data_IF_836176509477
#
_entry.id   IF_836176509477
#
_cell.length_a   1.000
_cell.length_b   1.000
_cell.length_c   1.000
_cell.angle_alpha   90.00
_cell.angle_beta   90.00
_cell.angle_gamma   90.00
#
_symmetry.space_group_name_H-M   'P 1'
#
loop_
_entity.id
_entity.type
_entity.pdbx_description
1 polymer ?
#
# COMPACT_ATOMS: atom_id res chain seq x y z
N UNK A 1 0.11 -0.35 15.92
CA UNK A 1 1.01 -1.26 15.39
C UNK A 1 1.20 -2.65 16.06
N UNK A 2 0.98 -3.96 15.49
CA UNK A 2 1.22 -5.44 15.99
C UNK A 2 2.28 -5.45 16.05
N UNK A 3 3.58 -6.00 16.98
CA UNK A 3 4.97 -6.63 16.94
C UNK A 3 5.40 -7.37 16.30
N UNK A 4 4.68 -8.04 15.83
CA UNK A 4 4.89 -8.76 14.26
C UNK A 4 5.25 -7.71 12.76
N UNK A 5 4.28 -7.13 12.76
CA UNK A 5 4.41 -6.08 11.70
C UNK A 5 5.43 -5.13 12.24
N UNK A 6 6.07 -4.73 13.13
CA UNK A 6 7.10 -3.53 13.53
C UNK A 6 8.19 -4.56 13.12
N UNK A 7 8.35 -5.99 13.25
CA UNK A 7 9.45 -6.81 12.97
C UNK A 7 9.88 -6.90 11.44
N UNK A 8 8.89 -6.91 11.04
CA UNK A 8 9.06 -6.81 9.49
C UNK A 8 9.26 -5.61 8.83
N UNK A 9 8.82 -4.35 9.27
CA UNK A 9 8.92 -3.10 9.12
C UNK A 9 10.35 -3.04 8.90
N UNK A 10 11.30 -3.24 10.36
CA UNK A 10 12.56 -2.66 10.93
C UNK A 10 13.31 -3.73 10.13
N UNK A 11 12.86 -5.11 9.60
CA UNK A 11 13.73 -5.36 8.63
C UNK A 11 14.11 -5.07 7.46
N UNK A 12 12.95 -4.14 7.06
CA UNK A 12 12.62 -3.67 5.77
C UNK A 12 13.22 -2.54 5.80
N UNK A 13 14.36 -1.67 6.79
CA UNK A 13 14.93 -0.40 7.06
C UNK A 13 13.93 0.68 7.35
N UNK A 14 12.47 0.18 8.23
CA UNK A 14 11.91 1.25 8.86
C UNK A 14 12.09 1.45 9.92
N UNK A 15 11.88 2.27 10.93
CA UNK A 15 12.07 2.50 12.45
C UNK A 15 11.06 3.72 12.89
N UNK A 16 11.27 3.86 13.56
CA UNK A 16 10.35 4.93 14.34
C UNK A 16 10.44 5.90 14.32
N UNK A 17 9.72 6.98 13.97
CA UNK A 17 10.06 8.49 13.56
C UNK A 17 11.06 8.77 12.20
N UNK A 18 11.18 7.59 11.58
CA UNK A 18 11.16 7.76 9.88
C UNK A 18 11.05 8.97 9.40
N UNK A 19 11.75 10.04 8.83
CA UNK A 19 11.27 10.74 8.15
C UNK A 19 11.87 10.88 7.14
N UNK A 20 11.96 10.47 5.67
CA UNK A 20 12.84 10.78 4.50
C UNK A 20 11.90 12.38 3.83
N UNK A 21 13.33 12.57 2.71
CA UNK A 21 12.76 13.93 2.31
C UNK A 21 12.26 13.13 1.17
N UNK A 22 11.10 14.06 0.48
CA UNK A 22 10.49 13.59 -0.37
C UNK A 22 10.24 14.40 -1.58
N UNK A 23 10.52 15.17 -1.70
CA UNK A 23 10.73 16.27 -2.94
C UNK A 23 10.77 15.99 -3.82
N UNK A 24 11.65 15.26 -4.19
CA UNK A 24 11.62 14.54 -6.20
C UNK A 24 10.38 13.34 -5.89
N UNK A 25 9.99 12.53 -5.32
CA UNK A 25 8.49 11.87 -4.89
C UNK A 25 7.24 12.78 -5.16
N UNK A 26 7.18 13.81 -4.83
CA UNK A 26 6.11 15.19 -4.87
C UNK A 26 6.38 15.55 -6.48
N UNK A 27 7.51 15.82 -7.27
CA UNK A 27 7.46 16.05 -8.26
C UNK A 27 7.53 14.78 -9.28
N UNK A 28 8.00 13.34 -9.02
CA UNK A 28 7.27 12.40 -9.71
C UNK A 28 5.72 11.99 -9.68
N UNK A 29 5.11 12.45 -8.86
CA UNK A 29 3.28 12.37 -8.70
C UNK A 29 2.48 13.37 -9.51
N UNK A 30 3.42 14.83 -9.16
CA UNK A 30 2.64 15.92 -10.03
C UNK A 30 2.85 15.79 -11.37
N UNK A 31 3.85 15.55 -11.95
CA UNK A 31 3.67 15.16 -13.47
C UNK A 31 2.96 14.09 -13.89
N UNK A 32 2.12 13.59 -12.58
CA UNK A 32 1.12 11.94 -13.27
C UNK A 32 -0.33 12.79 -12.99
N UNK A 33 -0.06 13.52 -12.70
CA UNK A 33 -1.35 14.58 -12.45
C UNK A 33 -1.93 13.95 -10.90
N UNK A 34 -1.28 13.43 -10.28
CA UNK A 34 -1.71 13.49 -8.83
C UNK A 34 -1.21 14.94 -7.98
N UNK A 35 -2.29 15.05 -7.46
CA UNK A 35 -2.29 15.86 -6.00
C UNK A 35 -2.07 15.15 -4.50
N UNK A 36 -0.64 15.82 -4.09
CA UNK A 36 -0.24 14.96 -2.90
C UNK A 36 -0.69 15.87 -1.62
N UNK A 37 -1.42 15.21 -0.97
CA UNK A 37 -2.22 15.77 0.10
C UNK A 37 -1.43 15.82 1.47
N UNK A 38 -1.74 16.45 2.72
CA UNK A 38 -0.97 15.89 3.54
C UNK A 38 -1.06 14.70 4.45
N UNK A 39 -1.82 13.91 4.39
CA UNK A 39 -1.85 12.70 4.83
C UNK A 39 -0.82 11.70 3.36
N UNK A 40 -0.81 11.52 2.48
CA UNK A 40 0.15 11.16 1.58
C UNK A 40 1.44 11.49 1.87
N UNK A 41 1.71 12.96 2.34
CA UNK A 41 3.07 13.12 2.43
C UNK A 41 3.77 12.75 3.73
N UNK A 42 3.05 12.39 5.17
CA UNK A 42 3.38 11.98 6.29
C UNK A 42 3.61 10.33 5.81
N UNK A 43 2.41 9.49 4.48
CA UNK A 43 3.13 8.12 4.77
C UNK A 43 4.28 8.30 4.24
N UNK A 44 4.47 8.92 3.00
CA UNK A 44 5.63 8.98 1.96
C UNK A 44 6.80 9.02 2.99
N UNK A 45 6.57 10.02 4.01
CA UNK A 45 8.32 10.45 4.94
C UNK A 45 8.08 9.50 5.58
N UNK A 46 7.64 8.96 6.12
CA UNK A 46 7.58 8.04 6.95
C UNK A 46 7.80 6.42 6.22
N UNK A 47 7.04 5.99 5.50
CA UNK A 47 6.84 4.62 4.94
C UNK A 47 7.61 4.90 3.19
N UNK A 48 7.65 5.91 2.64
CA UNK A 48 8.10 5.58 1.19
C UNK A 48 9.46 4.68 1.03
N UNK A 49 9.29 4.72 0.04
CA UNK A 49 11.19 3.89 -0.37
C UNK A 49 11.46 2.80 0.22
N UNK A 50 10.68 2.14 0.64
CA UNK A 50 11.12 1.00 1.64
C UNK A 50 10.16 -0.28 0.75
N UNK A 51 10.78 -1.55 0.57
CA UNK A 51 10.54 -2.99 -0.01
C UNK A 51 10.49 -3.47 1.30
N UNK A 52 9.24 -4.30 1.42
CA UNK A 52 8.80 -5.16 2.53
C UNK A 52 8.58 -6.08 1.77
N UNK A 53 9.25 -7.79 2.48
CA UNK A 53 9.32 -8.86 2.05
C UNK A 53 8.48 -9.57 3.08
N UNK A 54 7.37 -10.06 3.04
CA UNK A 54 6.23 -10.60 4.13
C UNK A 54 6.02 -12.28 3.96
N UNK A 55 6.26 -13.00 4.29
CA UNK A 55 6.40 -14.21 4.23
C UNK A 55 5.31 -14.76 3.37
N UNK A 56 4.64 -15.84 2.85
CA UNK A 56 3.62 -15.99 2.14
C UNK A 56 2.57 -16.49 3.18
N UNK A 57 1.00 -16.04 2.46
CA UNK A 57 0.16 -16.44 3.52
C UNK A 57 0.27 -17.67 4.18
N UNK A 58 0.14 -17.91 5.05
CA UNK A 58 0.55 -19.15 6.05
C UNK A 58 -0.85 -20.39 5.85
N UNK A 59 -1.71 -19.53 5.17
CA UNK A 59 -2.59 -20.38 4.94
C UNK A 59 -2.96 -20.97 3.40
N UNK A 60 -1.49 -20.81 2.35
CA UNK A 60 -1.41 -21.58 1.40
C UNK A 60 -0.46 -23.16 1.68
N UNK A 61 -1.21 -24.20 1.62
CA UNK A 61 -0.46 -25.19 1.31
C UNK A 61 0.95 -25.00 1.02
N UNK A 62 1.60 -25.99 1.65
CA UNK A 62 2.98 -26.16 1.48
C UNK A 62 3.22 -26.81 -0.13
N UNK A 63 2.43 -27.43 -0.37
CA UNK A 63 2.26 -28.38 -1.08
C UNK A 63 2.00 -27.77 -2.97
N UNK A 64 0.60 -26.63 -2.34
CA UNK A 64 0.45 -25.87 -3.55
C UNK A 64 1.60 -24.66 -3.92
N UNK A 65 2.70 -24.56 -2.73
CA UNK A 65 3.47 -23.71 -3.08
C UNK A 65 4.75 -24.40 -3.80
N UNK A 66 4.76 -25.27 -3.60
CA UNK A 66 5.58 -26.48 -4.65
C UNK A 66 4.88 -26.38 -6.03
N UNK A 67 4.24 -27.09 -5.81
CA UNK A 67 3.42 -27.60 -7.14
C UNK A 67 3.36 -26.29 -8.38
N UNK A 68 3.04 -24.80 -7.66
CA UNK A 68 2.37 -24.03 -8.54
C UNK A 68 3.76 -22.71 -8.82
N UNK A 69 4.46 -23.86 -8.34
CA UNK A 69 6.10 -22.26 -7.96
C UNK A 69 5.98 -21.05 -7.60
N UNK A 70 5.48 -20.72 -5.98
CA UNK A 70 4.70 -19.92 -5.50
C UNK A 70 6.05 -18.98 -4.81
N UNK A 71 6.08 -17.83 -5.00
CA UNK A 71 6.80 -17.09 -4.58
C UNK A 71 6.63 -17.29 -3.03
N UNK A 72 8.11 -17.61 -2.16
CA UNK A 72 8.12 -17.56 -0.54
C UNK A 72 7.63 -16.40 0.32
N UNK A 73 7.49 -15.12 -0.47
CA UNK A 73 7.60 -14.05 -0.24
C UNK A 73 7.03 -13.17 -0.57
N UNK A 74 5.51 -12.42 -0.71
CA UNK A 74 5.24 -10.81 -1.28
C UNK A 74 5.63 -9.90 -1.10
N UNK A 75 5.76 -8.88 -2.09
CA UNK A 75 6.67 -7.96 -1.59
C UNK A 75 5.97 -6.72 -2.07
N UNK A 76 5.58 -6.21 -1.00
CA UNK A 76 5.54 -4.45 -0.50
C UNK A 76 6.55 -3.43 -1.00
N UNK A 77 6.10 -2.83 -2.26
CA UNK A 77 7.15 -1.61 -2.25
C UNK A 77 6.54 -0.33 -2.17
N UNK A 78 6.86 0.51 -1.22
CA UNK A 78 6.98 1.96 -1.51
C UNK A 78 7.47 2.95 -2.05
N UNK A 79 8.25 2.08 -2.71
CA UNK A 79 9.45 2.74 -3.55
C UNK A 79 8.39 2.90 -5.50
N UNK A 80 8.13 4.10 -5.44
CA UNK A 80 7.36 4.17 -6.43
C UNK A 80 7.81 4.38 -7.63
N UNK A 81 9.08 5.10 -7.57
CA UNK A 81 9.77 5.06 -9.00
C UNK A 81 10.27 3.78 -9.29
N UNK A 82 10.70 3.45 -8.26
CA UNK A 82 10.69 1.71 -9.05
C UNK A 82 9.96 0.48 -9.86
N UNK A 83 9.06 0.45 -8.64
CA UNK A 83 7.55 -0.27 -8.68
C UNK A 83 6.85 -0.22 -9.80
N UNK A 84 6.75 0.74 -10.88
CA UNK A 84 5.75 1.03 -11.88
C UNK A 84 6.13 1.35 -13.18
N UNK A 85 7.47 1.16 -13.75
CA UNK A 85 8.50 1.76 -14.64
C UNK A 85 7.90 3.10 -15.22
N UNK A 86 7.30 3.91 -14.56
CA UNK A 86 6.86 5.04 -15.03
C UNK A 86 5.24 5.16 -15.86
N UNK A 87 4.64 4.02 -15.64
CA UNK A 87 3.43 3.45 -16.17
C UNK A 87 2.33 4.53 -15.23
N UNK A 88 2.67 4.85 -14.00
CA UNK A 88 1.53 5.14 -13.19
C UNK A 88 0.90 6.38 -13.60
N UNK A 89 -0.01 6.71 -13.61
CA UNK A 89 -1.25 7.74 -14.16
C UNK A 89 -2.03 7.82 -13.48
N UNK A 90 -3.09 9.50 -12.77
CA UNK A 90 -3.52 9.54 -11.97
C UNK A 90 -5.28 8.76 -12.43
N UNK A 91 -5.53 8.65 -14.50
CA UNK A 91 -6.37 7.72 -14.97
C UNK A 91 -6.37 6.33 -14.52
N UNK A 92 -5.24 5.94 -13.61
CA UNK A 92 -5.31 4.41 -13.59
C UNK A 92 -5.99 4.49 -12.13
N UNK A 93 -6.77 5.08 -11.36
CA UNK A 93 -7.75 5.50 -10.33
C UNK A 93 -8.32 5.77 -9.90
N UNK A 94 -9.26 6.82 -10.81
CA UNK A 94 -10.18 7.69 -10.87
C UNK A 94 -11.19 7.08 -10.90
N UNK A 95 -11.31 5.94 -11.05
CA UNK A 95 -12.79 4.78 -10.80
C UNK A 95 -12.92 4.43 -9.37
N UNK A 96 -12.01 4.73 -8.69
CA UNK A 96 -11.89 4.18 -7.33
C UNK A 96 -12.04 5.54 -6.61
N UNK A 97 -11.85 6.63 -6.96
CA UNK A 97 -12.58 7.71 -6.43
C UNK A 97 -13.93 7.94 -6.77
N UNK A 98 -14.41 7.62 -7.97
CA UNK A 98 -15.44 8.33 -8.13
C UNK A 98 -16.83 7.27 -7.45
N UNK A 99 -16.52 5.84 -7.87
CA UNK A 99 -17.57 4.88 -7.32
C UNK A 99 -17.19 4.52 -5.85
N UNK A 100 -16.55 4.52 -5.28
CA UNK A 100 -16.06 3.87 -4.39
C UNK A 100 -15.26 4.84 -3.53
N UNK A 101 -14.98 5.71 -3.04
CA UNK A 101 -14.15 6.19 -1.96
C UNK A 101 -14.84 7.78 -1.40
N UNK A 102 -14.96 8.23 -2.98
CA UNK A 102 -15.42 9.96 -2.76
C UNK A 102 -14.38 10.84 -2.09
N UNK A 103 -13.20 10.31 -2.63
CA UNK A 103 -11.66 11.73 -1.56
C UNK A 103 -10.78 10.92 -2.77
N UNK A 104 -10.34 12.38 -3.46
CA UNK A 104 -9.04 11.68 -4.02
C UNK A 104 -7.76 11.12 -3.28
N UNK A 105 -7.28 9.96 -4.20
CA UNK A 105 -6.56 8.94 -3.92
C UNK A 105 -5.02 9.29 -4.28
N UNK A 106 -4.27 8.73 -3.91
CA UNK A 106 -2.35 8.48 -4.36
C UNK A 106 -2.07 7.12 -4.22
N UNK A 107 -1.63 6.71 -5.26
CA UNK A 107 -1.02 5.23 -5.26
C UNK A 107 0.49 5.77 -4.34
N UNK A 108 0.63 4.77 -3.07
CA UNK A 108 1.46 5.28 -2.55
C UNK A 108 2.37 3.87 -2.03
N UNK A 109 1.78 2.74 -2.58
CA UNK A 109 2.93 1.88 -3.06
C UNK A 109 2.33 0.69 -4.08
N UNK A 110 2.53 -0.51 -3.97
CA UNK A 110 2.19 -1.94 -4.78
C UNK A 110 2.52 -3.40 -4.38
N UNK A 111 2.01 -4.15 -4.36
CA UNK A 111 1.93 -5.44 -3.88
C UNK A 111 2.50 -6.09 -5.38
N UNK A 112 3.79 -6.99 -5.24
CA UNK A 112 3.96 -7.83 -6.21
C UNK A 112 4.29 -7.04 -7.71
N UNK A 113 3.91 -5.91 -7.22
CA UNK A 113 4.63 -4.53 -9.09
C UNK A 113 2.73 -4.78 -9.51
N UNK A 114 1.81 -5.60 -8.84
CA UNK A 114 0.54 -5.92 -9.73
C UNK A 114 -0.69 -5.18 -9.57
N UNK A 115 -0.20 -4.67 -7.92
CA UNK A 115 -1.72 -4.39 -7.27
C UNK A 115 -1.57 -3.07 -6.27
N UNK A 116 -2.16 -1.85 -6.59
CA UNK A 116 -1.90 -0.44 -5.97
C UNK A 116 -1.93 -0.63 -4.73
N UNK A 117 -1.21 0.14 -3.49
CA UNK A 117 -1.79 0.72 -2.01
C UNK A 117 -1.99 2.10 -2.33
N UNK A 118 -3.09 2.22 -2.21
CA UNK A 118 -4.01 3.69 -2.27
C UNK A 118 -4.18 4.49 -0.58
N UNK A 119 -3.85 5.74 -0.67
CA UNK A 119 -4.37 6.45 0.76
C UNK A 119 -5.23 7.31 0.20
N UNK A 120 -5.93 7.94 1.19
CA UNK A 120 -7.13 9.05 0.67
C UNK A 120 -6.40 10.11 1.55
N UNK A 121 -7.65 10.78 1.16
CA UNK A 121 -7.10 12.88 1.97
C UNK A 121 -7.53 13.06 3.43
N UNK A 122 -7.95 11.73 3.80
CA UNK A 122 -8.48 11.44 5.11
C UNK A 122 -7.59 10.75 6.00
N UNK A 123 -6.47 9.86 4.99
CA UNK A 123 -5.62 8.89 5.37
C UNK A 123 -5.81 7.59 4.97
N UNK A 124 -7.17 7.04 5.32
CA UNK A 124 -7.67 5.75 4.76
C UNK A 124 -6.83 5.18 4.28
N UNK A 125 -6.79 3.67 3.93
CA UNK A 125 -5.71 2.81 2.96
C UNK A 125 -6.69 1.97 2.47
N UNK A 126 -6.55 2.48 0.86
CA UNK A 126 -6.84 0.84 0.22
C UNK A 126 -6.04 0.40 -1.00
N UNK A 127 -6.84 -0.80 -1.55
CA UNK A 127 -5.81 -1.47 -2.66
C UNK A 127 -7.60 -1.92 -3.72
N UNK A 128 -7.08 -2.26 -4.96
CA UNK A 128 -8.13 -2.61 -5.79
C UNK A 128 -9.16 -3.31 -5.36
N UNK A 129 -8.41 -4.13 -4.51
CA UNK A 129 -9.63 -4.99 -3.38
C UNK A 129 -10.39 -4.48 -2.08
N UNK A 130 -10.22 -3.22 -2.07
CA UNK A 130 -10.92 -2.54 -0.84
C UNK A 130 -10.49 -1.64 0.11
N UNK A 131 -11.55 -1.47 1.17
CA UNK A 131 -10.82 -0.60 2.63
C UNK A 131 -9.78 -1.83 3.29
N UNK A 132 -8.72 -1.15 3.57
CA UNK A 132 -7.73 -1.84 4.42
C UNK A 132 -7.22 -1.06 5.82
N UNK A 133 -7.74 -0.18 6.22
CA UNK A 133 -7.71 0.71 7.32
C UNK A 133 -7.70 2.19 7.60
N UNK A 134 -7.87 2.90 8.95
CA UNK A 134 -8.19 4.01 8.75
C UNK A 134 -7.31 4.59 8.68
N UNK A 135 -6.05 4.02 9.02
CA UNK A 135 -4.42 5.29 8.37
C UNK A 135 -3.54 4.25 8.27
N UNK A 136 -1.79 3.95 8.18
CA UNK A 136 -0.53 3.65 7.72
C UNK A 136 -0.79 2.23 8.40
N UNK A 137 -1.08 2.40 9.85
CA UNK A 137 -0.37 1.66 10.89
C UNK A 137 -1.72 0.60 10.80
N UNK A 138 -2.91 0.82 10.52
CA UNK A 138 -3.85 -0.32 10.75
C UNK A 138 -3.40 -1.08 9.29
N UNK A 139 -3.17 0.01 8.08
CA UNK A 139 -2.99 -0.89 6.99
C UNK A 139 -1.94 -1.81 7.14
N UNK A 140 -0.63 -2.04 7.57
CA UNK A 140 0.32 -2.60 7.50
C UNK A 140 0.32 -3.65 8.75
N UNK A 141 -0.83 -3.60 9.48
CA UNK A 141 -1.40 -4.53 10.69
C UNK A 141 -2.10 -5.84 10.02
N UNK A 142 -2.59 -4.91 8.85
CA UNK A 142 -3.63 -6.12 8.13
C UNK A 142 -3.19 -6.93 7.50
N UNK A 143 -2.50 -5.78 6.16
CA UNK A 143 -1.85 -6.35 5.31
C UNK A 143 -0.29 -7.87 5.20
N UNK A 144 0.24 -7.16 5.78
CA UNK A 144 1.29 -8.32 6.69
C UNK A 144 0.99 -9.36 7.76
N UNK A 145 -0.05 -9.54 8.20
CA UNK A 145 -0.75 -10.15 9.24
C UNK A 145 -1.77 -11.05 8.27
N UNK A 146 -2.08 -10.97 6.77
CA UNK A 146 -3.36 -11.74 5.99
C UNK A 146 -4.12 -11.32 6.91
N UNK A 147 -5.06 -10.69 7.14
CA UNK A 147 -5.79 -10.11 8.24
C UNK A 147 -7.21 -10.16 7.04
N UNK A 148 -8.31 -10.75 6.88
CA UNK A 148 -9.18 -10.87 6.38
C UNK A 148 -9.75 -9.16 6.01
N UNK A 149 -9.80 -8.80 4.74
CA UNK A 149 -10.32 -7.89 4.15
C UNK A 149 -11.85 -7.65 3.62
N UNK A 150 -12.59 -6.81 3.89
CA UNK A 150 -13.57 -6.58 3.22
C UNK A 150 -13.36 -5.91 1.95
N UNK A 151 -13.94 -7.29 0.83
CA UNK A 151 -14.08 -6.47 -0.38
C UNK A 151 -15.33 -5.26 -1.00
N UNK A 152 -14.70 -4.29 -1.98
CA UNK A 152 -15.41 -2.97 -1.76
C UNK A 152 -16.94 -3.73 -2.19
N UNK A 153 -17.22 -5.15 -2.76
CA UNK A 153 -18.54 -5.69 -2.77
C UNK A 153 -19.51 -5.94 -1.13
N UNK A 154 -18.37 -5.45 -0.20
CA UNK A 154 -18.89 -5.90 1.25
C UNK A 154 -18.55 -4.64 2.32
N UNK A 155 -18.02 -3.71 1.34
CA UNK A 155 -17.85 -1.89 2.24
C UNK A 155 -19.44 -1.04 1.78
N UNK A 156 -20.42 -1.48 2.91
CA UNK A 156 -21.60 -0.47 3.05
C UNK A 156 -20.90 0.63 3.34
N UNK A 157 -20.41 1.77 2.89
CA UNK A 157 -20.00 3.04 3.01
C UNK A 157 -21.44 3.47 4.27
N UNK A 158 -19.98 3.63 5.74
CA UNK A 158 -20.94 4.18 6.82
C UNK A 158 -22.38 4.19 6.68
N UNK A 159 -22.63 3.60 7.90
CA UNK A 159 -23.66 3.56 8.67
C UNK A 159 -23.81 4.36 9.83
#
# INVERSE_FOLDING_TARGET
MKEKTIEILKKSGWHPNRKIDITDLVVYYEKRGFEIFPEAKKFLEEFGMIDVYCPINPRIPEEDIKKYHFNRYDLYTTNMIKSLNGMLSRDCISEYEEEYVEEKLVVVGSLNGNQYLMISESGKMFTEHGFFGNNAEEFWDRILNYDIVTNWMQWDGFI
#
